data_IF_316900721182
#
_entry.id   IF_316900721182
#
_cell.length_a   1.000
_cell.length_b   1.000
_cell.length_c   1.000
_cell.angle_alpha   90.00
_cell.angle_beta   90.00
_cell.angle_gamma   90.00
#
_symmetry.space_group_name_H-M   'P 1'
#
loop_
_entity.id
_entity.type
_entity.pdbx_description
1 polymer ?
#
# COMPACT_ATOMS: atom_id res chain seq x y z
N UNK A 1 46.74 -33.42 -5.87
CA UNK A 1 46.37 -31.74 -4.84
C UNK A 1 46.31 -30.84 -5.76
N UNK A 2 47.03 -30.61 -6.93
CA UNK A 2 46.27 -29.56 -7.76
C UNK A 2 45.19 -29.11 -7.84
N UNK A 3 43.93 -30.37 -8.55
CA UNK A 3 43.19 -30.06 -8.86
C UNK A 3 41.66 -29.44 -7.90
N UNK A 4 41.67 -29.66 -7.13
CA UNK A 4 41.03 -29.54 -6.09
C UNK A 4 41.13 -27.63 -5.60
N UNK A 5 42.03 -27.39 -5.74
CA UNK A 5 42.44 -26.33 -5.64
C UNK A 5 41.60 -25.15 -6.77
N UNK A 6 41.93 -25.72 -7.50
CA UNK A 6 41.27 -24.97 -8.76
C UNK A 6 39.65 -25.15 -8.78
N UNK A 7 38.98 -26.40 -8.53
CA UNK A 7 37.35 -26.45 -8.28
C UNK A 7 36.92 -25.40 -6.86
N UNK A 8 37.45 -25.39 -5.81
CA UNK A 8 37.28 -24.47 -4.92
C UNK A 8 37.39 -22.74 -5.06
N UNK A 9 38.38 -22.07 -6.26
CA UNK A 9 38.68 -20.59 -6.73
C UNK A 9 37.52 -20.61 -7.33
N UNK A 10 36.92 -21.28 -8.43
CA UNK A 10 35.78 -21.08 -9.50
C UNK A 10 34.52 -20.92 -8.74
N UNK A 11 34.65 -22.22 -7.53
CA UNK A 11 33.00 -21.81 -6.73
C UNK A 11 32.79 -20.65 -5.89
N UNK A 12 34.12 -19.58 -5.73
CA UNK A 12 34.16 -18.58 -4.53
C UNK A 12 33.90 -17.57 -5.44
N UNK A 13 34.42 -17.51 -6.95
CA UNK A 13 34.11 -16.83 -7.76
C UNK A 13 32.52 -16.60 -8.38
N UNK A 14 31.85 -17.95 -8.74
CA UNK A 14 30.66 -17.88 -8.61
C UNK A 14 29.55 -17.24 -7.91
N UNK A 15 29.98 -17.76 -6.53
CA UNK A 15 29.12 -16.98 -5.28
C UNK A 15 29.56 -15.62 -5.29
N UNK A 16 30.22 -14.56 -5.52
CA UNK A 16 30.59 -13.53 -5.55
C UNK A 16 30.03 -12.98 -6.97
N UNK A 17 29.88 -13.65 -8.12
CA UNK A 17 28.61 -13.21 -8.61
C UNK A 17 27.29 -12.71 -8.58
N UNK A 18 26.69 -14.08 -7.79
CA UNK A 18 25.34 -13.33 -6.95
C UNK A 18 25.20 -12.60 -6.08
N UNK A 19 25.81 -11.81 -5.44
CA UNK A 19 25.95 -11.06 -4.19
C UNK A 19 25.77 -9.53 -4.79
N UNK A 20 25.43 -9.04 -5.77
CA UNK A 20 24.66 -7.73 -5.94
C UNK A 20 23.47 -7.32 -6.61
N UNK A 21 22.46 -8.16 -6.04
CA UNK A 21 21.13 -7.52 -5.57
C UNK A 21 21.60 -6.41 -4.97
N UNK A 22 21.58 -5.28 -5.97
CA UNK A 22 21.60 -4.48 -4.98
C UNK A 22 19.71 -4.14 -4.61
N UNK A 23 19.67 -4.39 -3.30
CA UNK A 23 18.82 -3.79 -2.12
C UNK A 23 19.07 -2.07 -2.35
N UNK A 24 18.45 -1.26 -3.36
CA UNK A 24 18.63 -0.13 -3.15
C UNK A 24 17.53 -0.13 -1.89
N UNK A 25 18.36 0.87 -0.92
CA UNK A 25 17.69 1.01 0.31
C UNK A 25 17.18 2.21 -0.34
N UNK A 26 15.80 2.14 -0.89
CA UNK A 26 14.74 3.23 -0.96
C UNK A 26 15.10 4.06 0.64
N UNK A 27 14.76 5.52 0.60
CA UNK A 27 14.95 6.24 1.41
C UNK A 27 13.47 6.30 2.04
N UNK A 28 13.23 6.19 3.81
CA UNK A 28 12.29 6.08 4.31
C UNK A 28 11.52 7.49 3.74
N UNK A 29 9.91 6.79 3.55
CA UNK A 29 8.83 7.29 3.40
C UNK A 29 9.15 8.47 4.11
N UNK A 30 9.39 9.88 3.42
CA UNK A 30 9.10 11.05 4.19
C UNK A 30 8.01 11.21 4.22
N UNK A 31 7.41 11.65 6.21
CA UNK A 31 5.97 11.56 6.42
C UNK A 31 5.45 12.79 5.44
N UNK A 32 5.88 13.76 4.87
CA UNK A 32 5.48 14.76 4.48
C UNK A 32 4.82 14.15 2.86
N UNK A 33 5.73 13.04 2.04
CA UNK A 33 5.13 12.60 0.89
C UNK A 33 3.59 11.87 1.24
N UNK A 34 4.08 11.08 2.29
CA UNK A 34 2.71 10.31 2.75
C UNK A 34 1.47 11.42 2.89
N UNK A 35 1.62 11.98 3.42
CA UNK A 35 0.76 13.31 3.71
C UNK A 35 0.37 13.82 2.60
N UNK A 36 1.19 14.13 1.80
CA UNK A 36 0.76 15.16 0.81
C UNK A 36 -0.09 14.48 -0.54
N UNK A 37 0.28 12.60 -0.69
CA UNK A 37 -0.44 11.94 -1.40
C UNK A 37 -1.77 11.92 -0.59
N UNK A 38 -2.11 11.42 0.12
CA UNK A 38 -3.54 11.70 0.87
C UNK A 38 -4.27 12.84 0.72
N UNK A 39 -3.56 13.69 0.91
CA UNK A 39 -4.18 15.17 0.36
C UNK A 39 -4.81 15.27 -1.00
N UNK A 40 -3.86 15.34 -1.69
CA UNK A 40 -3.84 15.33 -3.09
C UNK A 40 -5.04 14.13 -3.53
N UNK A 41 -5.21 13.14 -3.15
CA UNK A 41 -5.85 11.63 -3.70
C UNK A 41 -7.40 12.42 -3.17
N UNK A 42 -7.37 12.67 -1.77
CA UNK A 42 -8.95 13.36 -1.18
C UNK A 42 -9.21 14.30 -1.69
N UNK A 43 -8.58 15.46 -2.58
CA UNK A 43 -9.66 16.25 -3.30
C UNK A 43 -9.58 16.49 -5.06
N UNK A 44 -9.02 14.99 -5.08
CA UNK A 44 -9.18 14.61 -6.98
C UNK A 44 -8.46 14.50 -7.61
N UNK A 45 -7.11 15.25 -7.28
CA UNK A 45 -5.92 15.69 -7.90
C UNK A 45 -5.06 14.59 -8.23
N UNK A 46 -5.49 13.44 -8.70
CA UNK A 46 -4.81 11.91 -8.88
C UNK A 46 -3.55 12.28 -9.30
N UNK A 47 -2.88 12.95 -10.63
CA UNK A 47 -1.98 13.19 -10.88
C UNK A 47 -0.85 14.09 -10.63
N UNK A 48 -1.60 15.34 -9.36
CA UNK A 48 -0.37 15.47 -8.60
C UNK A 48 0.14 14.47 -7.40
N UNK A 49 -1.01 13.55 -7.51
CA UNK A 49 -0.71 12.50 -6.43
C UNK A 49 0.23 11.26 -6.39
N UNK A 50 0.43 10.88 -8.72
CA UNK A 50 1.05 10.22 -9.04
C UNK A 50 2.35 10.90 -8.72
N UNK A 51 2.79 12.16 -8.79
CA UNK A 51 4.27 12.68 -8.91
C UNK A 51 4.49 12.64 -7.45
N UNK A 52 3.79 12.79 -6.21
CA UNK A 52 4.45 12.14 -4.71
C UNK A 52 4.83 10.93 -5.10
N UNK A 53 3.72 9.52 -5.40
CA UNK A 53 4.37 8.51 -5.35
C UNK A 53 5.38 8.29 -6.18
N UNK A 54 5.59 8.59 -7.06
CA UNK A 54 6.48 8.98 -7.90
C UNK A 54 8.22 9.04 -7.40
N UNK A 55 8.50 10.60 -7.14
CA UNK A 55 9.07 10.92 -6.75
C UNK A 55 10.02 10.57 -4.83
N UNK A 56 8.59 10.17 -4.50
CA UNK A 56 9.67 9.39 -3.05
C UNK A 56 9.17 7.85 -3.06
N UNK A 57 9.25 7.02 -4.61
CA UNK A 57 9.63 6.06 -4.81
C UNK A 57 8.79 4.90 -3.71
N UNK A 58 7.49 5.40 -3.43
CA UNK A 58 6.13 4.83 -3.22
C UNK A 58 5.52 3.29 -3.66
N UNK A 59 6.22 3.48 -5.38
CA UNK A 59 5.88 2.98 -6.50
C UNK A 59 5.58 1.04 -6.24
N UNK A 60 6.63 0.61 -5.44
CA UNK A 60 6.84 -0.43 -4.77
C UNK A 60 6.59 -0.88 -3.78
N UNK A 61 5.53 -0.30 -2.92
CA UNK A 61 5.40 -0.29 -1.06
C UNK A 61 4.18 -0.89 -1.28
N UNK A 62 3.56 -1.40 -0.91
CA UNK A 62 2.04 -1.53 -1.52
C UNK A 62 1.38 -1.13 0.20
N UNK A 63 2.31 -1.60 1.26
CA UNK A 63 1.86 -0.83 2.73
C UNK A 63 1.95 0.68 2.98
N UNK A 64 2.71 1.27 2.12
CA UNK A 64 2.66 2.92 2.47
C UNK A 64 1.56 3.03 1.39
N UNK A 65 0.98 2.41 0.19
CA UNK A 65 0.27 2.97 -0.71
C UNK A 65 -1.23 2.24 -0.02
N UNK A 66 -1.17 1.41 0.63
CA UNK A 66 -2.36 1.16 1.40
C UNK A 66 -2.48 2.27 2.74
N UNK A 67 -1.68 2.51 3.39
CA UNK A 67 -2.10 4.11 4.41
C UNK A 67 -2.38 4.88 3.58
N UNK A 68 -1.89 5.36 2.37
CA UNK A 68 -1.84 6.25 1.53
C UNK A 68 -3.70 6.64 1.08
N UNK A 69 -3.86 5.11 0.59
CA UNK A 69 -5.75 5.20 0.10
C UNK A 69 -6.73 5.17 1.08
N UNK A 70 -6.27 4.78 2.32
CA UNK A 70 -6.89 4.70 3.81
C UNK A 70 -7.09 6.37 3.86
N UNK A 71 -6.01 6.59 4.34
CA UNK A 71 -5.91 8.28 5.08
C UNK A 71 -6.90 9.13 3.51
N UNK A 72 -6.52 8.79 2.57
CA UNK A 72 -7.22 9.34 1.76
C UNK A 72 -8.76 9.78 1.46
N UNK A 73 -9.09 7.90 2.10
CA UNK A 73 -10.44 7.69 1.79
C UNK A 73 -11.14 8.60 2.79
N UNK A 74 -10.90 8.65 4.11
CA UNK A 74 -11.07 9.41 5.39
C UNK A 74 -10.91 10.71 5.36
N UNK A 75 -10.22 11.22 4.53
CA UNK A 75 -10.47 12.41 4.16
C UNK A 75 -11.36 12.98 3.15
N UNK A 76 -11.51 12.58 2.38
CA UNK A 76 -12.17 12.45 1.12
C UNK A 76 -13.68 12.75 1.90
N UNK A 77 -14.48 11.38 2.48
CA UNK A 77 -15.56 11.38 3.44
C UNK A 77 -15.91 12.66 3.95
N UNK A 78 -14.99 12.78 4.71
CA UNK A 78 -14.97 14.25 6.04
C UNK A 78 -15.38 15.30 4.74
N UNK A 79 -14.46 15.66 3.83
CA UNK A 79 -15.02 16.76 2.37
C UNK A 79 -15.93 16.69 1.59
N UNK A 80 -16.46 15.84 1.53
CA UNK A 80 -17.86 15.10 0.91
C UNK A 80 -17.03 15.65 -0.64
N UNK A 81 -15.60 14.71 -0.80
CA UNK A 81 -15.19 14.33 -1.92
C UNK A 81 -15.17 12.71 -2.27
N UNK A 82 -16.32 11.98 -1.79
CA UNK A 82 -15.90 10.99 -1.74
C UNK A 82 -16.29 10.06 -3.22
N UNK A 83 -16.35 10.80 -4.35
CA UNK A 83 -17.28 10.46 -5.69
C UNK A 83 -16.12 10.91 -6.25
N UNK A 84 -15.38 11.56 -6.46
CA UNK A 84 -13.95 11.86 -6.88
C UNK A 84 -12.94 11.26 -6.70
N UNK A 85 -12.92 10.38 -5.49
CA UNK A 85 -11.62 9.77 -4.80
C UNK A 85 -11.15 8.16 -5.51
N UNK A 86 -12.47 7.74 -6.06
CA UNK A 86 -11.70 6.14 -7.13
C UNK A 86 -11.17 6.38 -8.05
N UNK A 87 -11.40 8.13 -9.18
CA UNK A 87 -10.90 8.08 -10.22
C UNK A 87 -9.45 8.83 -9.76
N UNK A 88 -9.67 9.90 -8.61
CA UNK A 88 -7.62 9.53 -8.45
C UNK A 88 -7.09 8.81 -7.98
N UNK A 89 -6.90 8.08 -7.44
CA UNK A 89 -6.52 6.83 -6.83
C UNK A 89 -6.00 5.80 -7.75
N UNK A 90 -7.05 5.43 -9.23
CA UNK A 90 -6.66 5.21 -9.97
C UNK A 90 -5.75 5.84 -10.81
N UNK A 91 -6.09 7.21 -11.28
CA UNK A 91 -4.90 7.74 -12.00
C UNK A 91 -3.26 8.13 -11.07
N UNK A 92 -3.64 8.06 -9.80
CA UNK A 92 -2.56 8.31 -8.96
C UNK A 92 -1.79 6.98 -9.25
N UNK A 93 -1.98 5.78 -9.59
CA UNK A 93 -1.78 4.37 -9.00
C UNK A 93 -0.99 4.43 -10.93
N UNK A 94 -1.60 4.54 -11.60
CA UNK A 94 -1.06 4.12 -12.43
C UNK A 94 0.10 4.84 -13.25
N UNK A 95 -0.07 7.05 -12.69
CA UNK A 95 0.86 7.21 -13.59
C UNK A 95 1.75 7.89 -12.24
N UNK A 96 1.57 7.01 -11.27
CA UNK A 96 3.00 6.65 -10.21
C UNK A 96 3.53 5.53 -10.48
N UNK A 97 3.45 4.63 -11.53
CA UNK A 97 4.09 3.65 -11.74
C UNK A 97 3.92 2.69 -10.71
N UNK A 98 2.74 2.71 -10.05
CA UNK A 98 2.46 1.18 -9.34
C UNK A 98 1.94 0.17 -10.30
N UNK A 99 2.85 -1.09 -10.42
CA UNK A 99 2.28 -2.40 -11.11
C UNK A 99 0.85 -2.94 -10.56
N UNK A 100 0.33 -3.82 -11.58
CA UNK A 100 -0.94 -4.11 -11.06
C UNK A 100 -0.82 -5.02 -9.54
N UNK A 101 0.40 -6.06 -9.51
CA UNK A 101 0.43 -6.16 -8.66
C UNK A 101 0.47 -6.26 -7.41
N UNK A 102 1.43 -5.03 -7.09
CA UNK A 102 1.30 -3.70 -6.21
C UNK A 102 0.38 -3.28 -5.61
N UNK A 103 -0.81 -3.08 -6.65
CA UNK A 103 -2.04 -2.20 -6.55
C UNK A 103 -2.93 -3.14 -5.59
N UNK A 104 -2.86 -4.47 -6.07
CA UNK A 104 -3.59 -5.28 -5.61
C UNK A 104 -3.50 -5.72 -3.76
N UNK A 105 -2.03 -6.27 -3.68
CA UNK A 105 -1.35 -6.27 -2.50
C UNK A 105 -1.48 -4.78 -1.34
N UNK A 106 -2.28 -3.59 -1.67
CA UNK A 106 -1.81 -2.48 -1.29
C UNK A 106 -3.86 -2.16 -1.14
N UNK A 107 -4.07 -3.09 -2.00
CA UNK A 107 -6.03 -2.85 -1.72
C UNK A 107 -6.09 -3.84 -0.48
N UNK A 108 -5.51 -5.28 -0.18
CA UNK A 108 -5.61 -5.92 0.08
C UNK A 108 -5.60 -5.66 1.94
N UNK A 109 -4.31 -4.83 1.84
CA UNK A 109 -3.69 -4.20 3.00
C UNK A 109 -4.89 -2.86 3.76
N UNK A 110 -5.58 -2.10 2.62
CA UNK A 110 -5.96 -1.41 2.81
C UNK A 110 -7.22 -2.09 3.53
N UNK A 111 -7.95 -2.71 3.06
CA UNK A 111 -8.95 -3.66 3.65
C UNK A 111 -9.27 -3.96 4.67
N UNK A 112 -7.37 -4.42 5.06
CA UNK A 112 -7.05 -4.95 6.46
C UNK A 112 -7.63 -3.43 7.49
N UNK A 113 -6.69 -2.25 6.93
CA UNK A 113 -6.72 -0.83 7.95
C UNK A 113 -8.28 -0.50 8.05
N UNK A 114 -9.18 -1.02 7.16
CA UNK A 114 -10.54 -0.85 7.44
C UNK A 114 -10.96 -1.22 7.86
N UNK A 115 -10.67 -2.54 8.12
CA UNK A 115 -11.41 -3.74 9.15
C UNK A 115 -11.20 -3.69 10.73
N UNK A 116 -9.63 -3.04 11.15
CA UNK A 116 -9.04 -3.04 12.25
C UNK A 116 -9.74 -1.17 12.86
N UNK A 117 -10.00 -0.46 11.65
CA UNK A 117 -10.68 1.01 12.11
C UNK A 117 -12.28 1.11 12.06
N UNK A 118 -12.78 0.75 11.05
CA UNK A 118 -14.29 0.75 10.79
C UNK A 118 -14.63 0.47 12.27
N UNK A 119 -14.48 -0.55 13.06
CA UNK A 119 -15.35 -0.71 14.43
C UNK A 119 -15.62 0.36 15.27
N UNK A 120 -14.53 1.03 15.09
CA UNK A 120 -14.21 3.06 15.77
C UNK A 120 -14.60 3.93 15.27
N UNK A 121 -14.88 3.78 14.15
CA UNK A 121 -15.18 5.18 13.59
C UNK A 121 -17.11 4.85 12.50
N UNK A 122 -17.85 5.52 13.58
CA UNK A 122 -19.22 5.38 13.01
C UNK A 122 -19.77 6.10 11.65
N UNK A 123 -18.75 6.55 11.07
CA UNK A 123 -18.93 7.13 10.20
C UNK A 123 -18.68 6.46 9.10
N UNK A 124 -17.75 5.72 9.00
CA UNK A 124 -17.45 5.05 8.39
C UNK A 124 -18.28 3.66 8.33
N UNK A 125 -19.07 2.91 9.61
CA UNK A 125 -19.82 2.02 9.52
C UNK A 125 -20.86 2.54 8.56
N UNK A 126 -21.44 3.99 9.24
CA UNK A 126 -22.76 4.81 7.93
C UNK A 126 -22.80 3.96 6.54
N UNK A 127 -20.93 4.78 5.68
CA UNK A 127 -21.28 4.54 5.13
C UNK A 127 -20.58 2.97 4.08
N UNK A 128 -20.31 2.16 5.09
CA UNK A 128 -19.77 0.75 4.29
C UNK A 128 -21.38 0.08 3.76
N UNK A 129 -22.01 0.29 4.10
CA UNK A 129 -23.92 0.23 3.92
C UNK A 129 -24.02 -1.40 4.50
N UNK A 130 -24.88 -2.61 4.09
CA UNK A 130 -25.08 -3.55 5.59
C UNK A 130 -24.29 -4.74 4.41
N UNK A 131 -23.66 -4.83 3.68
CA UNK A 131 -22.61 -5.75 3.08
C UNK A 131 -20.87 -5.07 3.41
N UNK A 132 -20.90 -3.98 3.88
CA UNK A 132 -19.75 -3.85 4.43
C UNK A 132 -19.68 -4.45 5.99
N UNK A 133 -20.73 -3.40 6.10
CA UNK A 133 -20.93 -4.18 7.82
C UNK A 133 -21.37 -5.40 7.90
N UNK A 134 -21.65 -6.19 7.35
CA UNK A 134 -21.37 -7.36 7.89
C UNK A 134 -20.13 -8.50 7.67
N UNK A 135 -19.34 -7.41 6.39
CA UNK A 135 -18.28 -8.37 6.34
C UNK A 135 -17.38 -8.02 7.76
N UNK A 136 -17.59 -6.90 8.23
CA UNK A 136 -16.32 -6.05 8.76
C UNK A 136 -17.08 -6.96 10.18
N UNK A 137 -18.59 -6.71 10.71
CA UNK A 137 -18.76 -7.65 11.82
C UNK A 137 -18.54 -9.40 11.88
N UNK A 138 -18.17 -10.01 10.69
CA UNK A 138 -17.74 -11.22 10.38
C UNK A 138 -16.27 -11.21 10.98
N UNK A 139 -15.64 -10.38 10.53
CA UNK A 139 -14.27 -10.34 10.79
C UNK A 139 -13.94 -10.03 12.13
N UNK A 140 -14.51 -9.41 13.33
CA UNK A 140 -14.77 -8.77 14.60
C UNK A 140 -14.66 -10.49 14.88
N UNK A 141 -16.09 -11.10 14.40
CA UNK A 141 -16.16 -11.89 15.46
C UNK A 141 -14.75 -12.95 15.54
N UNK A 142 -14.58 -13.38 14.34
CA UNK A 142 -13.81 -14.00 14.06
C UNK A 142 -12.27 -14.12 15.29
N UNK A 143 -11.93 -12.67 15.22
CA UNK A 143 -10.71 -11.91 16.22
C UNK A 143 -11.32 -12.06 17.76
N UNK A 144 -12.80 -12.05 18.11
CA UNK A 144 -12.69 -11.96 19.01
C UNK A 144 -12.99 -13.91 19.67
N UNK A 145 -12.78 -14.53 18.75
CA UNK A 145 -12.98 -15.52 19.04
C UNK A 145 -14.21 -16.44 19.04
N UNK A 146 -15.70 -15.61 19.09
CA UNK A 146 -16.78 -15.78 19.29
C UNK A 146 -17.42 -17.05 17.99
N UNK A 147 -17.34 -18.50 18.41
CA UNK A 147 -17.51 -19.33 17.44
C UNK A 147 -19.34 -19.11 17.67
N UNK A 148 -20.30 -19.20 16.41
CA UNK A 148 -21.44 -19.66 16.12
C UNK A 148 -21.88 -20.73 16.61
#
# INVERSE_FOLDING_TARGET
>A
MRILRAVARVLVVVLLAVGVVSVATVPPASAGGVRDAKVAIAAGHGAQAARVIERNGYNTQPRVLAEIIYGAGVIAVRNDTADVFPQAVARAFVRGGVSFATAQQAFFHGAALVARNAPYDDQLLAELGPGGMAIVQTELAYLRGISF
#
